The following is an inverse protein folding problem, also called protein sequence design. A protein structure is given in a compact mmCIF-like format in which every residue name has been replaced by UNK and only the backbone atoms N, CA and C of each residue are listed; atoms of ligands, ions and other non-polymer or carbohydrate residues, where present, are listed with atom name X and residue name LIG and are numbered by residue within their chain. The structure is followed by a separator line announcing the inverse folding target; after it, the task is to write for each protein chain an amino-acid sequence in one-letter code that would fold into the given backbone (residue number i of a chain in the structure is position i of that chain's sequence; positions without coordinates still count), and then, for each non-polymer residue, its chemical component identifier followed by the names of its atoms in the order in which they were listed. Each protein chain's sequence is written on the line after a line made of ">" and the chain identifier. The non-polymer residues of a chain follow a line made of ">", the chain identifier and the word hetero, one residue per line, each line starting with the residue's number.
data_IF_991788906320
#
_entry.id   IF_991788906320
#
_cell.length_a   1.000
_cell.length_b   1.000
_cell.length_c   1.000
_cell.angle_alpha   90.00
_cell.angle_beta   90.00
_cell.angle_gamma   90.00
#
_symmetry.space_group_name_H-M   'P 1'
#
loop_
_entity.id
_entity.type
_entity.pdbx_description
1 polymer ?
#
# COMPACT_ATOMS: atom_id res chain seq x y z
N UNK A 1 -10.35 -6.26 29.73
CA UNK A 1 -11.19 -5.85 29.81
C UNK A 1 -12.04 -5.12 28.55
N UNK A 2 -13.55 -5.35 28.17
CA UNK A 2 -13.58 -5.15 27.25
C UNK A 2 -14.57 -3.13 26.88
N UNK A 3 -14.06 -2.61 26.08
CA UNK A 3 -13.98 -1.13 25.63
C UNK A 3 -15.54 -1.23 24.75
N UNK A 4 -16.61 -0.49 26.26
CA UNK A 4 -17.72 -0.62 25.64
C UNK A 4 -17.88 1.09 24.90
N UNK A 5 -16.43 1.34 24.24
CA UNK A 5 -16.70 2.80 23.58
C UNK A 5 -16.12 2.07 22.34
N UNK A 6 -16.73 2.41 20.96
CA UNK A 6 -16.37 2.36 20.02
C UNK A 6 -15.57 2.80 19.26
N UNK A 7 -14.19 2.16 18.94
CA UNK A 7 -12.99 2.13 18.27
C UNK A 7 -12.99 3.97 17.51
N UNK A 8 -12.56 4.83 18.04
CA UNK A 8 -13.03 6.03 17.68
C UNK A 8 -11.85 6.24 16.09
N UNK A 9 -11.23 5.69 15.82
CA UNK A 9 -10.65 5.55 14.50
C UNK A 9 -11.24 5.08 13.36
N UNK A 10 -12.21 4.01 14.12
CA UNK A 10 -13.30 3.07 13.25
C UNK A 10 -14.55 3.91 12.60
N UNK A 11 -14.72 4.71 13.30
CA UNK A 11 -15.70 5.98 13.46
C UNK A 11 -16.02 6.77 13.08
N UNK A 12 -14.17 7.35 13.44
CA UNK A 12 -13.57 8.51 12.14
C UNK A 12 -13.51 8.19 10.91
N UNK A 13 -13.18 6.65 10.45
CA UNK A 13 -13.26 5.94 9.12
C UNK A 13 -14.44 6.82 8.63
N UNK A 14 -15.40 5.70 9.16
CA UNK A 14 -16.53 5.71 8.54
C UNK A 14 -17.28 6.89 8.39
N UNK A 15 -17.53 8.15 9.17
CA UNK A 15 -17.95 9.46 9.31
C UNK A 15 -16.79 10.43 8.17
N UNK A 16 -15.71 9.83 7.87
CA UNK A 16 -14.74 10.44 6.24
C UNK A 16 -15.67 10.11 5.23
N UNK A 17 -15.32 8.57 5.09
CA UNK A 17 -16.55 8.14 3.97
C UNK A 17 -17.67 7.82 3.88
N UNK A 18 -18.70 8.00 4.73
CA UNK A 18 -20.22 7.61 5.12
C UNK A 18 -21.37 9.05 4.59
N UNK A 19 -20.00 10.10 4.25
CA UNK A 19 -21.78 11.68 4.09
C UNK A 19 -22.39 10.87 3.11
N UNK A 20 -23.34 10.13 2.87
CA UNK A 20 -24.51 9.67 2.61
C UNK A 20 -25.81 9.30 3.36
N UNK A 21 -26.90 9.59 3.27
CA UNK A 21 -28.05 9.63 4.62
C UNK A 21 -28.17 8.36 4.88
N UNK A 22 -27.74 7.11 3.61
CA UNK A 22 -28.05 5.62 4.00
C UNK A 22 -26.85 5.08 4.61
N UNK A 23 -25.83 5.50 4.83
CA UNK A 23 -24.44 5.28 5.76
C UNK A 23 -24.58 5.92 7.37
N UNK A 24 -25.46 6.82 7.52
CA UNK A 24 -25.41 7.53 8.89
C UNK A 24 -26.44 6.38 9.86
N UNK A 25 -27.62 5.66 8.81
CA UNK A 25 -28.45 5.00 9.52
C UNK A 25 -27.66 3.93 9.83
N UNK A 26 -26.63 3.08 8.88
CA UNK A 26 -25.94 2.14 9.10
C UNK A 26 -25.15 2.00 10.23
N UNK A 27 -24.50 3.27 10.68
CA UNK A 27 -23.64 3.84 11.57
C UNK A 27 -24.03 3.31 12.72
N UNK A 28 -25.78 4.36 12.85
CA UNK A 28 -26.10 4.30 14.36
C UNK A 28 -26.30 2.57 14.58
N UNK A 29 -26.89 1.57 13.86
CA UNK A 29 -27.05 0.21 14.07
C UNK A 29 -26.12 -0.54 14.01
N UNK A 30 -24.65 -0.04 13.72
CA UNK A 30 -23.55 -0.59 14.15
C UNK A 30 -22.83 -0.45 15.48
N UNK A 31 -23.44 0.75 15.87
CA UNK A 31 -23.13 1.13 17.35
C UNK A 31 -23.65 0.83 17.97
N UNK A 32 -24.98 0.75 18.02
CA UNK A 32 -25.72 -0.12 18.93
C UNK A 32 -26.04 -1.86 18.86
N UNK A 33 -25.41 -2.60 18.07
CA UNK A 33 -25.24 -3.38 18.03
C UNK A 33 -23.00 -3.74 18.79
N UNK A 34 -23.05 -3.03 18.54
CA UNK A 34 -21.48 -3.04 19.47
C UNK A 34 -21.73 -2.73 21.10
N UNK A 35 -22.51 -1.94 21.09
CA UNK A 35 -23.21 -1.45 22.57
C UNK A 35 -23.13 -3.10 23.35
N UNK A 36 -23.81 -3.64 22.54
CA UNK A 36 -24.70 -5.09 22.87
C UNK A 36 -23.71 -6.09 23.11
N UNK A 37 -22.52 -5.95 23.31
CA UNK A 37 -21.47 -6.87 23.52
C UNK A 37 -20.48 -7.70 22.04
N UNK A 38 -21.05 -7.15 21.20
CA UNK A 38 -19.88 -7.91 19.85
C UNK A 38 -18.77 -7.23 20.08
N UNK A 39 -17.95 -8.17 19.60
CA UNK A 39 -16.11 -8.10 19.32
C UNK A 39 -15.55 -7.20 18.81
N UNK A 40 -14.96 -6.10 18.76
CA UNK A 40 -14.02 -5.17 18.52
C UNK A 40 -13.32 -5.70 16.63
N UNK A 41 -13.14 -6.86 16.69
CA UNK A 41 -13.23 -7.90 14.94
C UNK A 41 -14.20 -7.59 14.86
N UNK A 42 -15.29 -7.92 14.92
CA UNK A 42 -16.43 -8.22 14.33
C UNK A 42 -17.15 -6.59 13.84
N UNK A 43 -17.12 -5.42 14.03
CA UNK A 43 -17.15 -3.74 14.26
C UNK A 43 -16.21 -3.51 12.94
N UNK A 44 -14.71 -3.83 13.62
CA UNK A 44 -14.43 -3.31 12.17
C UNK A 44 -14.10 -4.06 11.01
N UNK A 45 -14.66 -5.19 10.68
CA UNK A 45 -15.33 -6.15 9.50
C UNK A 45 -16.26 -5.53 9.06
N UNK A 46 -17.12 -4.92 9.73
CA UNK A 46 -18.44 -4.55 8.88
C UNK A 46 -18.25 -2.71 8.47
N UNK A 47 -17.09 -2.53 9.56
CA UNK A 47 -16.87 -0.53 9.05
C UNK A 47 -15.76 -0.84 7.82
N UNK A 48 -15.03 -2.13 6.93
CA UNK A 48 -14.13 -2.11 6.33
C UNK A 48 -15.58 -2.34 5.06
N UNK A 49 -16.38 -3.20 5.46
CA UNK A 49 -17.20 -3.68 4.60
C UNK A 49 -18.07 -2.96 3.69
N UNK A 50 -18.77 -1.43 4.74
CA UNK A 50 -19.56 -0.53 4.65
C UNK A 50 -18.81 0.49 3.63
N UNK A 51 -17.76 1.13 3.93
CA UNK A 51 -16.36 1.56 3.36
C UNK A 51 -16.25 1.10 1.73
N UNK A 52 -15.96 -0.03 1.87
CA UNK A 52 -16.10 -1.12 0.36
C UNK A 52 -16.68 -0.67 -0.65
N UNK A 53 -18.28 -1.14 -0.04
CA UNK A 53 -19.35 -0.73 -0.98
C UNK A 53 -19.71 0.24 -1.80
N UNK A 54 -19.70 1.46 -0.06
CA UNK A 54 -20.23 2.60 -0.30
C UNK A 54 -18.97 2.69 -1.56
N UNK A 55 -17.95 2.55 -1.64
CA UNK A 55 -16.90 3.32 -2.47
C UNK A 55 -16.97 2.88 -3.94
N UNK A 56 -17.50 1.22 -4.02
CA UNK A 56 -17.60 0.69 -4.77
C UNK A 56 -18.91 1.44 -5.59
N UNK A 57 -19.91 1.41 -4.71
CA UNK A 57 -20.94 1.60 -5.72
C UNK A 57 -20.89 3.37 -6.01
N UNK A 58 -20.27 4.53 -5.24
CA UNK A 58 -19.98 5.10 -6.12
C UNK A 58 -19.24 5.39 -7.21
N UNK A 59 -18.28 4.58 -7.20
CA UNK A 59 -17.24 4.28 -8.27
C UNK A 59 -18.34 3.87 -9.47
N UNK A 60 -19.14 2.82 -8.89
CA UNK A 60 -20.06 2.37 -10.37
C UNK A 60 -20.81 3.48 -10.63
N UNK A 61 -21.14 4.48 -9.99
CA UNK A 61 -22.17 5.55 -10.56
C UNK A 61 -21.11 6.25 -11.84
N UNK A 62 -19.96 6.72 -11.82
CA UNK A 62 -18.87 7.26 -12.25
C UNK A 62 -17.93 6.06 -13.31
N UNK A 63 -18.15 5.36 -14.13
CA UNK A 63 -17.34 3.95 -13.81
C UNK A 63 -16.33 4.71 -15.43
N UNK A 64 -16.70 5.66 -16.02
CA UNK A 64 -15.59 6.11 -16.97
C UNK A 64 -14.48 6.91 -16.28
N UNK A 65 -15.18 8.05 -15.81
CA UNK A 65 -14.04 8.83 -14.82
C UNK A 65 -13.33 8.25 -13.97
N UNK A 66 -14.18 7.13 -13.18
CA UNK A 66 -12.81 6.17 -12.25
C UNK A 66 -12.01 5.10 -12.96
N UNK A 67 -12.52 5.04 -14.07
CA UNK A 67 -11.96 3.89 -14.81
C UNK A 67 -10.59 4.26 -15.40
N UNK A 68 -10.30 5.54 -16.16
CA UNK A 68 -9.61 6.36 -16.66
C UNK A 68 -8.71 7.05 -15.77
N UNK A 69 -9.31 7.61 -14.40
CA UNK A 69 -8.22 7.82 -13.31
C UNK A 69 -7.53 6.43 -13.08
N UNK A 70 -7.97 5.72 -12.67
CA UNK A 70 -7.25 4.61 -12.10
C UNK A 70 -6.68 3.45 -13.20
N UNK A 71 -6.26 3.70 -14.97
CA UNK A 71 -6.13 2.94 -15.75
C UNK A 71 -4.66 4.17 -15.84
N UNK A 72 -5.28 5.66 -15.60
CA UNK A 72 -3.74 6.45 -15.69
C UNK A 72 -2.72 5.93 -14.72
N UNK A 73 -3.57 5.45 -13.80
CA UNK A 73 -2.30 5.77 -12.20
C UNK A 73 -1.56 4.23 -12.56
N UNK A 74 -2.23 3.30 -13.05
CA UNK A 74 -1.92 2.00 -13.34
C UNK A 74 -0.67 2.46 -14.66
N UNK A 75 -1.00 2.83 -15.30
CA UNK A 75 -0.13 2.81 -16.18
C UNK A 75 1.05 3.77 -16.08
N UNK A 76 1.21 4.49 -15.38
CA UNK A 76 2.30 5.80 -14.70
C UNK A 76 3.26 4.51 -13.86
N UNK A 77 1.92 3.53 -13.06
CA UNK A 77 3.07 2.75 -11.86
C UNK A 77 3.52 1.66 -13.03
N UNK A 78 3.25 1.18 -14.29
CA UNK A 78 3.48 0.01 -14.61
C UNK A 78 4.72 0.56 -15.53
N UNK A 79 4.62 1.66 -16.31
CA UNK A 79 6.00 2.32 -17.02
C UNK A 79 7.10 2.52 -15.55
N UNK A 80 6.88 2.92 -14.60
CA UNK A 80 7.53 3.46 -13.57
C UNK A 80 8.51 1.62 -13.23
N UNK A 81 7.70 0.61 -12.84
CA UNK A 81 7.71 -0.77 -12.60
C UNK A 81 8.78 -1.17 -13.67
N UNK A 82 8.41 -1.48 -14.77
CA UNK A 82 8.72 -2.19 -16.09
C UNK A 82 10.32 -1.90 -16.08
N UNK A 83 11.26 -0.37 -16.27
CA UNK A 83 12.47 -0.54 -16.08
C UNK A 83 13.25 -0.46 -14.97
N UNK A 84 12.95 -0.26 -13.82
CA UNK A 84 13.38 -0.51 -12.40
C UNK A 84 13.67 -1.04 -11.33
N UNK A 85 12.34 -2.06 -11.51
CA UNK A 85 11.79 -3.09 -10.80
C UNK A 85 12.93 -4.48 -11.51
N UNK A 86 13.85 -4.28 -12.69
CA UNK A 86 14.80 -4.87 -13.47
C UNK A 86 16.00 -4.73 -12.68
N UNK A 87 16.80 -3.96 -12.19
CA UNK A 87 17.71 -3.62 -11.79
C UNK A 87 17.60 -4.41 -10.30
N UNK A 88 16.43 -4.20 -9.75
CA UNK A 88 16.87 -4.49 -8.16
C UNK A 88 16.27 -6.09 -7.93
N UNK A 89 15.07 -6.55 -8.78
CA UNK A 89 15.16 -7.86 -9.28
C UNK A 89 16.36 -8.74 -9.47
N UNK A 90 17.28 -8.15 -10.43
CA UNK A 90 18.46 -8.70 -10.66
C UNK A 90 19.35 -8.55 -9.54
N UNK A 91 19.43 -7.18 -9.16
CA UNK A 91 20.40 -7.22 -8.16
C UNK A 91 20.26 -8.15 -6.44
N UNK A 92 18.40 -8.51 -6.51
CA UNK A 92 18.33 -10.19 -5.65
C UNK A 92 18.75 -11.24 -5.85
N UNK A 93 18.44 -11.14 -7.05
CA UNK A 93 19.00 -12.39 -7.78
C UNK A 93 20.76 -12.85 -7.84
N UNK A 94 20.99 -11.51 -8.07
CA UNK A 94 22.73 -11.42 -8.00
C UNK A 94 23.26 -12.15 -6.33
N UNK A 95 22.26 -10.94 -5.53
CA UNK A 95 22.28 -11.44 -3.87
C UNK A 95 22.51 -13.49 -3.90
N UNK A 96 21.36 -13.76 -4.43
CA UNK A 96 21.06 -14.77 -3.67
C UNK A 96 21.96 -15.92 -4.64
N UNK A 97 22.30 -15.94 -5.49
CA UNK A 97 23.07 -16.82 -6.46
C UNK A 97 24.51 -16.45 -6.11
N UNK A 98 24.79 -15.27 -4.83
CA UNK A 98 26.24 -14.79 -4.74
C UNK A 98 26.05 -15.55 -3.01
N UNK A 99 24.94 -15.85 -2.11
CA UNK A 99 24.38 -16.42 -0.94
C UNK A 99 24.65 -18.10 -1.23
N UNK A 100 24.35 -18.60 -2.51
CA UNK A 100 25.28 -19.87 -3.09
C UNK A 100 26.04 -20.13 -3.48
N UNK A 101 27.11 -19.22 -4.02
CA UNK A 101 28.01 -19.30 -4.60
C UNK A 101 29.52 -19.14 -3.53
N UNK A 102 29.24 -18.88 -2.33
CA UNK A 102 30.16 -18.30 -1.75
C UNK A 102 31.30 -18.67 -1.54
N UNK A 103 31.68 -20.03 -1.98
CA UNK A 103 33.58 -20.46 -1.69
C UNK A 103 34.42 -19.78 -2.89
N UNK A 104 33.73 -18.85 -3.79
CA UNK A 104 34.37 -18.35 -5.32
C UNK A 104 34.87 -16.66 -4.75
N UNK A 105 33.87 -15.86 -3.64
CA UNK A 105 33.87 -14.68 -3.65
C UNK A 105 34.90 -14.16 -2.29
N UNK A 106 35.89 -13.14 -2.89
CA UNK A 106 36.58 -12.42 -1.75
C UNK A 106 35.86 -11.44 -0.40
N UNK A 107 36.49 -12.06 1.01
CA UNK A 107 35.46 -11.28 1.86
C UNK A 107 35.16 -9.60 1.73
N UNK A 108 36.44 -9.06 1.00
CA UNK A 108 35.90 -7.35 0.79
C UNK A 108 35.19 -7.17 -0.63
N UNK A 109 34.63 -7.78 -1.32
CA UNK A 109 33.72 -7.65 -1.96
C UNK A 109 32.14 -7.58 -1.29
N UNK A 110 31.80 -8.27 -0.62
CA UNK A 110 30.52 -8.09 0.53
C UNK A 110 30.03 -6.55 0.50
N UNK A 111 30.93 -6.21 1.42
CA UNK A 111 30.58 -4.26 1.60
C UNK A 111 30.65 -3.51 0.32
N UNK A 112 30.89 -3.82 -0.69
CA UNK A 112 31.01 -3.37 -1.88
C UNK A 112 29.28 -3.98 -2.70
N UNK A 113 28.90 -4.59 -2.71
CA UNK A 113 27.39 -4.93 -3.18
C UNK A 113 26.73 -5.22 -2.07
N UNK A 114 26.80 -5.22 -0.87
CA UNK A 114 25.76 -4.47 0.28
C UNK A 114 25.68 -3.32 0.20
N UNK A 115 26.25 -2.31 -0.22
CA UNK A 115 26.21 -0.67 -0.67
C UNK A 115 25.50 -0.60 -1.44
N UNK A 116 26.26 -1.38 -2.76
CA UNK A 116 24.98 -1.52 -3.97
C UNK A 116 23.65 -1.12 -3.69
N UNK A 117 23.46 -2.59 -3.37
CA UNK A 117 21.96 -3.16 -3.03
C UNK A 117 20.90 -1.76 -1.96
N UNK A 118 21.81 -1.45 -0.75
CA UNK A 118 21.33 -0.14 0.10
C UNK A 118 21.11 1.03 -1.08
N UNK A 119 22.30 1.36 -1.36
CA UNK A 119 22.04 2.39 -2.42
C UNK A 119 21.00 2.61 -3.49
N UNK A 120 20.66 1.41 -4.09
CA UNK A 120 19.52 1.13 -5.06
C UNK A 120 18.22 1.06 -4.54
N UNK A 121 18.22 0.92 -3.22
CA UNK A 121 17.13 0.47 -2.79
C UNK A 121 16.21 1.67 -2.33
N UNK A 122 17.61 2.68 -2.07
CA UNK A 122 17.33 3.76 -1.40
C UNK A 122 17.09 5.25 -2.83
N UNK A 123 17.80 4.98 -3.99
CA UNK A 123 17.28 5.66 -5.22
C UNK A 123 15.57 5.28 -5.96
N UNK A 124 15.55 3.41 -5.62
CA UNK A 124 14.07 3.52 -6.05
C UNK A 124 13.17 3.95 -5.10
N UNK A 125 13.58 4.20 -3.82
CA UNK A 125 12.62 4.39 -2.64
C UNK A 125 12.13 5.95 -3.36
N UNK A 126 13.29 6.54 -3.59
CA UNK A 126 12.96 8.46 -3.71
C UNK A 126 12.17 8.54 -5.18
N UNK A 127 12.13 7.54 -6.18
CA UNK A 127 11.91 7.66 -7.34
C UNK A 127 10.26 7.12 -7.15
N UNK A 128 10.04 6.08 -6.28
CA UNK A 128 8.78 5.59 -6.06
C UNK A 128 8.33 6.62 -4.56
N UNK A 129 8.66 7.56 -4.07
CA UNK A 129 7.78 8.79 -3.52
C UNK A 129 7.51 9.62 -5.01
N UNK A 130 8.26 10.08 -5.55
CA UNK A 130 8.13 10.90 -6.59
C UNK A 130 7.16 10.37 -7.44
N UNK A 131 7.04 9.76 -7.66
CA UNK A 131 5.92 8.76 -9.29
C UNK A 131 4.61 8.46 -8.39
N UNK A 132 4.72 8.01 -7.09
CA UNK A 132 3.65 8.18 -6.33
C UNK A 132 3.20 9.06 -5.64
N UNK A 133 3.84 10.45 -5.74
CA UNK A 133 3.12 11.69 -5.04
C UNK A 133 2.26 12.03 -6.50
N UNK A 134 3.36 11.90 -7.79
CA UNK A 134 2.94 12.69 -8.79
C UNK A 134 1.41 11.57 -9.72
N UNK A 135 1.33 10.14 -9.50
CA UNK A 135 0.23 9.46 -9.50
C UNK A 135 -0.91 10.02 -8.56
N UNK A 136 -0.69 10.06 -7.34
CA UNK A 136 -1.67 10.21 -6.19
C UNK A 136 -1.97 12.17 -6.38
N UNK A 137 -1.21 12.94 -6.99
CA UNK A 137 -2.10 14.12 -7.87
C UNK A 137 -2.80 14.15 -8.65
N UNK A 138 -2.43 13.59 -9.99
CA UNK A 138 -3.01 13.02 -11.50
C UNK A 138 -4.63 12.58 -10.55
N UNK A 139 -4.56 11.88 -10.43
CA UNK A 139 -5.81 10.62 -9.66
C UNK A 139 -6.44 11.91 -8.80
N UNK A 140 -5.99 12.62 -7.84
CA UNK A 140 -6.89 13.57 -6.98
C UNK A 140 -7.72 14.65 -8.20
N UNK A 141 -7.07 14.87 -8.62
CA UNK A 141 -7.27 16.18 -10.17
C UNK A 141 -8.43 15.86 -11.14
N UNK A 142 -8.56 14.54 -11.04
CA UNK A 142 -9.81 14.05 -11.83
C UNK A 142 -10.79 13.59 -11.14
N UNK A 143 -11.08 13.91 -10.05
CA UNK A 143 -12.63 14.34 -9.51
C UNK A 143 -12.33 15.09 -7.90
N UNK A 144 -12.26 16.29 -7.90
CA UNK A 144 -12.00 17.45 -7.46
C UNK A 144 -12.78 17.05 -6.18
N UNK A 145 -13.99 16.65 -5.74
CA UNK A 145 -15.01 16.25 -5.35
C UNK A 145 -15.04 15.38 -4.25
N UNK A 146 -14.20 14.44 -4.93
CA UNK A 146 -13.86 12.73 -4.16
C UNK A 146 -12.51 12.50 -4.12
N UNK A 147 -11.70 13.34 -3.65
CA UNK A 147 -10.26 12.85 -3.98
C UNK A 147 -9.88 11.73 -3.02
N UNK A 148 -10.17 11.65 -1.82
CA UNK A 148 -10.00 10.81 -0.55
C UNK A 148 -10.27 9.72 -0.89
N UNK A 149 -11.85 8.89 -1.32
CA UNK A 149 -12.12 7.81 -1.57
C UNK A 149 -11.29 7.30 -2.59
N UNK A 150 -11.02 7.50 -3.83
CA UNK A 150 -10.46 7.25 -5.04
C UNK A 150 -9.21 7.22 -4.97
N UNK A 151 -7.98 7.78 -4.49
CA UNK A 151 -6.78 7.94 -3.75
C UNK A 151 -6.26 6.36 -2.76
N UNK A 152 -7.36 5.96 -1.86
CA UNK A 152 -6.97 5.03 -1.16
C UNK A 152 -8.29 4.07 -1.93
N UNK A 153 -8.93 3.74 -3.00
CA UNK A 153 -9.00 2.96 -3.33
C UNK A 153 -7.92 2.16 -4.54
N UNK A 154 -7.51 3.50 -4.71
CA UNK A 154 -5.72 2.95 -6.43
C UNK A 154 -4.83 2.37 -5.09
N UNK A 155 -4.70 3.21 -3.45
CA UNK A 155 -3.67 2.31 -3.05
C UNK A 155 -4.19 1.03 -2.47
N UNK A 156 -5.45 0.92 -2.26
CA UNK A 156 -6.25 -0.45 -1.79
C UNK A 156 -5.53 -1.81 -2.87
N UNK A 157 -5.50 -1.51 -4.39
CA UNK A 157 -5.66 -1.51 -5.41
C UNK A 157 -3.84 -2.30 -5.63
N UNK A 158 -3.43 -1.05 -5.27
CA UNK A 158 -2.05 -1.07 -5.25
C UNK A 158 -1.21 -2.51 -4.05
N UNK A 159 -1.70 -2.25 -3.25
CA UNK A 159 -1.84 -3.20 -1.76
C UNK A 159 -2.06 -5.07 -2.07
N UNK A 160 -2.93 -5.03 -3.27
CA UNK A 160 -3.44 -5.84 -3.46
C UNK A 160 -2.57 -6.39 -4.17
N UNK A 161 -2.43 -6.02 -5.45
CA UNK A 161 -1.36 -6.39 -6.65
C UNK A 161 -0.11 -6.51 -6.00
N UNK A 162 0.03 -5.84 -4.97
CA UNK A 162 1.64 -6.46 -4.08
C UNK A 162 1.46 -7.71 -3.50
N UNK A 163 0.37 -8.08 -2.74
CA UNK A 163 0.23 -9.15 -2.18
C UNK A 163 0.05 -10.73 -2.89
N UNK A 164 -0.60 -10.27 -4.20
CA UNK A 164 -0.86 -11.27 -4.58
C UNK A 164 0.20 -11.34 -5.63
N UNK A 165 1.16 -10.49 -5.99
CA UNK A 165 2.86 -10.57 -6.34
C UNK A 165 3.33 -11.64 -5.46
N UNK A 166 3.46 -10.93 -4.10
CA UNK A 166 4.54 -11.74 -3.27
C UNK A 166 3.70 -13.23 -2.92
N UNK A 167 2.54 -13.27 -3.08
CA UNK A 167 2.17 -14.79 -2.66
C UNK A 167 2.50 -15.82 -4.53
N UNK A 168 2.56 -15.32 -5.20
CA UNK A 168 2.66 -15.87 -6.77
C UNK A 168 4.42 -15.95 -6.58
N UNK A 169 5.23 -15.07 -6.24
CA UNK A 169 6.55 -15.04 -5.89
C UNK A 169 6.78 -16.47 -5.09
N UNK A 170 6.04 -16.46 -3.76
CA UNK A 170 5.97 -17.54 -2.55
C UNK A 170 5.71 -19.07 -3.26
N UNK A 171 4.63 -19.12 -4.18
CA UNK A 171 4.40 -20.12 -5.08
C UNK A 171 5.33 -20.76 -5.83
N UNK A 172 5.79 -19.85 -6.62
CA UNK A 172 6.60 -20.10 -7.51
C UNK A 172 8.13 -20.47 -7.51
N UNK A 173 8.65 -19.77 -6.49
CA UNK A 173 10.14 -19.73 -5.53
C UNK A 173 10.41 -20.13 -4.46
N UNK A 174 9.38 -20.29 -3.47
CA UNK A 174 9.82 -20.58 -1.86
C UNK A 174 9.50 -19.49 -1.60
N UNK A 175 10.55 -19.64 -0.34
CA UNK A 175 10.93 -18.37 0.29
C UNK A 175 12.06 -17.80 -0.64
N UNK A 176 12.85 -18.33 -1.33
CA UNK A 176 13.99 -17.92 -2.15
C UNK A 176 13.70 -16.65 -3.28
N UNK A 177 12.21 -17.13 -3.49
CA UNK A 177 11.36 -15.61 -4.32
C UNK A 177 11.16 -14.18 -3.24
N UNK A 178 11.33 -14.09 -1.99
CA UNK A 178 11.09 -13.80 -0.94
C UNK A 178 12.67 -12.64 -0.75
N UNK A 179 13.63 -13.49 -1.36
CA UNK A 179 14.99 -13.05 -1.03
C UNK A 179 15.21 -13.74 0.49
N UNK A 180 14.72 -15.15 0.45
CA UNK A 180 15.13 -15.85 2.41
C UNK A 180 15.52 -17.10 1.76
N UNK A 181 16.78 -17.15 1.83
CA UNK A 181 18.04 -18.37 1.28
C UNK A 181 17.95 -19.32 2.55
N UNK A 182 17.71 -19.97 2.59
CA UNK A 182 18.12 -21.44 3.69
C UNK A 182 19.68 -21.55 3.78
N UNK A 183 19.56 -21.68 4.86
CA UNK A 183 21.12 -21.10 5.96
C UNK A 183 22.10 -19.94 6.07
N UNK A 184 21.05 -18.94 5.51
CA UNK A 184 21.72 -17.56 5.85
C UNK A 184 20.39 -16.24 5.97
N UNK A 185 19.46 -17.04 6.57
CA UNK A 185 18.24 -16.63 7.08
C UNK A 185 18.50 -15.30 8.20
N UNK A 186 19.36 -15.34 8.83
CA UNK A 186 19.80 -13.55 9.53
C UNK A 186 19.54 -12.88 8.71
N UNK A 187 21.01 -12.70 7.62
CA UNK A 187 20.80 -11.79 6.91
C UNK A 187 20.21 -11.43 5.71
N UNK A 188 19.56 -12.51 5.05
CA UNK A 188 17.73 -12.50 4.40
C UNK A 188 17.15 -11.54 5.15
N UNK A 189 16.95 -12.06 6.14
CA UNK A 189 16.24 -11.06 7.07
C UNK A 189 16.60 -9.59 7.07
N UNK A 190 17.65 -9.66 7.04
CA UNK A 190 18.35 -8.05 7.55
C UNK A 190 17.59 -7.12 5.98
N UNK A 191 18.48 -7.59 4.93
CA UNK A 191 17.91 -7.06 3.66
C UNK A 191 16.54 -7.00 3.48
N UNK A 192 15.61 -8.41 4.05
CA UNK A 192 14.07 -7.48 3.19
C UNK A 192 13.62 -6.23 3.53
N UNK A 193 13.51 -5.59 5.03
CA UNK A 193 13.22 -4.50 4.63
C UNK A 193 13.21 -3.38 3.81
N UNK A 194 14.34 -3.55 3.55
CA UNK A 194 15.23 -2.60 2.00
C UNK A 194 14.71 -2.80 0.93
N UNK A 195 14.21 -4.25 0.72
CA UNK A 195 13.21 -4.77 -0.56
C UNK A 195 11.69 -4.11 -0.50
N UNK A 196 11.22 -3.80 0.94
CA UNK A 196 9.92 -2.84 0.83
C UNK A 196 9.86 -1.95 1.09
N UNK A 197 11.16 -1.17 1.25
CA UNK A 197 11.80 0.22 1.20
C UNK A 197 10.86 1.25 0.08
N UNK A 198 10.76 0.64 -1.27
CA UNK A 198 10.51 1.41 -2.45
C UNK A 198 9.25 1.22 -2.60
N UNK A 199 7.96 0.21 -2.26
CA UNK A 199 7.02 0.14 -1.66
C UNK A 199 6.08 0.94 -1.04
N UNK A 200 6.68 1.02 -0.07
CA UNK A 200 6.26 2.07 1.49
C UNK A 200 6.53 2.86 1.10
N UNK A 201 7.43 3.58 0.02
CA UNK A 201 7.88 4.61 -0.57
C UNK A 201 6.79 5.22 -1.49
N UNK A 202 6.22 4.43 -2.12
CA UNK A 202 5.09 4.72 -3.48
C UNK A 202 3.49 4.72 -2.70
N UNK A 203 3.58 4.17 -1.53
CA UNK A 203 2.26 4.12 -0.76
C UNK A 203 2.58 5.72 -0.24
N UNK A 204 3.36 6.24 0.42
CA UNK A 204 3.39 7.05 1.39
C UNK A 204 3.33 8.71 0.35
N UNK A 205 3.70 7.99 -1.31
CA UNK A 205 3.78 9.61 -2.05
C UNK A 205 2.35 9.42 -2.27
N UNK A 206 1.87 8.27 -2.96
CA UNK A 206 0.59 8.31 -3.18
C UNK A 206 0.03 9.46 -2.46
N UNK A 207 -0.58 8.77 -1.25
CA UNK A 207 -1.06 9.46 0.11
C UNK A 207 -0.55 10.93 -0.11
N UNK A 208 0.66 11.11 -0.21
CA UNK A 208 0.94 12.46 -0.24
C UNK A 208 0.67 13.40 -1.15
N UNK A 209 0.56 12.62 -2.30
CA UNK A 209 0.26 13.64 -3.50
C UNK A 209 -1.32 13.67 -3.91
N UNK A 210 -2.34 12.65 -3.05
CA UNK A 210 -3.30 12.67 -2.62
C UNK A 210 -4.11 14.09 -1.96
N UNK A 211 -3.44 14.30 -1.61
CA UNK A 211 -4.14 15.46 -0.69
C UNK A 211 -4.56 15.35 0.50
N UNK A 212 -4.20 13.95 1.46
CA UNK A 212 -4.65 13.39 2.53
C UNK A 212 -4.23 13.57 3.88
N UNK A 213 -2.85 14.73 3.86
CA UNK A 213 -2.18 15.23 4.67
C UNK A 213 -2.42 16.84 4.94
N UNK A 214 -2.81 16.93 3.69
CA UNK A 214 -3.64 19.04 4.06
C UNK A 214 -4.94 18.98 4.93
N UNK A 215 -6.07 17.58 4.36
CA UNK A 215 -7.21 17.66 5.18
C UNK A 215 -7.08 17.82 6.91
N UNK A 216 -6.38 17.45 7.20
CA UNK A 216 -5.97 17.38 8.88
C UNK A 216 -5.83 19.28 8.90
N UNK A 217 -5.91 19.98 8.31
CA UNK A 217 -5.53 21.57 8.58
C UNK A 217 -7.29 22.24 7.77
N UNK A 218 -8.15 21.69 7.33
CA UNK A 218 -9.16 21.79 7.08
C UNK A 218 -10.54 21.36 7.93
N UNK A 219 -10.33 20.69 9.28
CA UNK A 219 -11.43 20.12 9.93
C UNK A 219 -11.56 21.47 11.08
N UNK A 220 -10.38 21.75 11.41
CA UNK A 220 -10.63 23.02 12.01
C UNK A 220 -12.19 23.95 11.99
N UNK A 221 -12.63 24.68 10.66
CA UNK A 221 -13.15 25.16 10.66
C UNK A 221 -15.33 24.48 9.89
N UNK A 222 -15.98 24.51 9.99
CA UNK A 222 -17.51 24.55 9.98
C UNK A 222 -17.97 23.09 10.26
#
# INVERSE_FOLDING_TARGET
>A
MRSNQPPAVATWLLKQFGCSPQNEAILGDLIEQYRNGRQRLWYWRQIVTAIAVSSLREVWRQKTRTLAALSTGWIIFAFYRSPLDRPLFQSISLQINFASMQYQIPPSWWVYYGMYFLLLSFLTAIMGLIVGAFSGWIIAKFQPSHRVPIVLMFVACLGGYWLFSLLFSIMKSGLVGVGIVPGHEIRSLLFLPFSLLPWVASVVGILGGGGLLEEHQASSCT
#
